data_IF_607900095012
#
_entry.id   IF_607900095012
#
_cell.length_a   1.000
_cell.length_b   1.000
_cell.length_c   1.000
_cell.angle_alpha   90.00
_cell.angle_beta   90.00
_cell.angle_gamma   90.00
#
_symmetry.space_group_name_H-M   'P 1'
#
loop_
_entity.id
_entity.type
_entity.pdbx_description
1 polymer ?
#
# COMPACT_ATOMS: atom_id res chain seq x y z
N UNK A 1 51.72 63.05 6.98
CA UNK A 1 50.34 63.07 6.34
C UNK A 1 49.43 62.29 5.98
N UNK A 2 48.95 61.17 6.90
CA UNK A 2 48.94 59.77 6.97
C UNK A 2 47.63 59.36 5.61
N UNK A 3 48.10 58.47 4.45
CA UNK A 3 47.36 58.22 3.39
C UNK A 3 45.95 57.28 3.52
N UNK A 4 44.81 57.79 3.75
CA UNK A 4 43.84 57.11 4.62
C UNK A 4 42.83 57.06 3.49
N UNK A 5 43.17 56.45 2.16
CA UNK A 5 42.82 56.71 0.99
C UNK A 5 41.64 54.58 0.29
N UNK A 6 42.78 53.57 0.65
CA UNK A 6 42.43 52.61 0.52
C UNK A 6 41.45 51.38 1.02
N UNK A 7 40.84 51.80 2.34
CA UNK A 7 39.91 51.26 3.08
C UNK A 7 38.86 50.78 2.73
N UNK A 8 37.77 51.79 2.10
CA UNK A 8 36.91 51.60 1.51
C UNK A 8 36.28 50.70 0.75
N UNK A 9 37.33 50.23 -0.62
CA UNK A 9 37.20 49.27 -1.24
C UNK A 9 37.21 47.65 -0.76
N UNK A 10 38.36 47.41 0.69
CA UNK A 10 38.21 46.30 1.04
C UNK A 10 36.67 46.00 2.15
N UNK A 11 36.34 47.18 2.41
CA UNK A 11 34.94 46.56 3.15
C UNK A 11 34.44 46.37 2.25
N UNK A 12 34.04 46.68 1.22
CA UNK A 12 33.21 46.60 0.08
C UNK A 12 32.96 45.01 -0.32
N UNK A 13 34.29 44.61 -0.71
CA UNK A 13 34.65 43.44 -0.80
C UNK A 13 33.93 42.19 0.49
N UNK A 14 34.67 42.30 1.45
CA UNK A 14 33.97 41.83 2.67
C UNK A 14 32.83 41.61 2.96
N UNK A 15 31.72 42.41 2.54
CA UNK A 15 30.29 42.84 2.96
C UNK A 15 29.88 41.96 1.67
N UNK A 16 30.47 41.94 0.12
CA UNK A 16 30.28 40.91 -0.67
C UNK A 16 30.56 39.57 -0.29
N UNK A 17 31.71 39.22 0.47
CA UNK A 17 31.58 37.66 0.70
C UNK A 17 31.17 37.17 1.69
N UNK A 18 30.52 38.15 2.51
CA UNK A 18 29.31 37.75 3.50
C UNK A 18 28.11 37.23 2.75
N UNK A 19 27.94 38.50 2.30
CA UNK A 19 26.42 37.94 1.52
C UNK A 19 26.51 36.81 0.56
N UNK A 20 27.81 36.75 -0.33
CA UNK A 20 28.17 35.51 -1.15
C UNK A 20 27.71 33.78 0.15
N UNK A 21 28.48 34.16 1.20
CA UNK A 21 28.48 33.14 2.14
C UNK A 21 27.39 32.95 2.17
N UNK A 22 26.22 33.74 2.99
CA UNK A 22 25.14 34.01 3.26
C UNK A 22 24.30 32.61 2.15
N UNK A 23 24.32 33.54 0.94
CA UNK A 23 23.68 32.33 -0.34
C UNK A 23 24.05 31.46 -0.35
N UNK A 24 25.08 31.22 -0.67
CA UNK A 24 25.57 29.46 -0.25
C UNK A 24 25.12 28.52 0.79
N UNK A 25 24.98 29.21 2.12
CA UNK A 25 24.60 28.65 2.91
C UNK A 25 22.96 28.56 2.70
N UNK A 26 22.02 28.81 2.27
CA UNK A 26 21.00 29.45 1.62
C UNK A 26 20.42 28.60 0.70
N UNK A 27 21.17 28.24 -0.40
CA UNK A 27 21.06 27.46 -1.74
C UNK A 27 21.38 25.94 -0.99
N UNK A 28 22.21 25.82 0.18
CA UNK A 28 22.59 24.67 0.63
C UNK A 28 21.29 23.49 1.61
N UNK A 29 20.74 24.90 2.43
CA UNK A 29 19.60 24.06 3.44
C UNK A 29 18.49 23.94 1.93
N UNK A 30 18.43 24.95 1.06
CA UNK A 30 16.88 24.59 0.14
C UNK A 30 17.27 22.99 -0.19
N UNK A 31 18.61 22.86 -0.70
CA UNK A 31 18.72 21.66 -1.51
C UNK A 31 17.90 20.56 -0.60
N UNK A 32 18.44 20.48 0.13
CA UNK A 32 18.83 18.88 1.12
C UNK A 32 16.79 18.81 2.12
N UNK A 33 16.11 20.05 1.79
CA UNK A 33 14.81 20.10 1.84
C UNK A 33 14.17 19.96 0.48
N UNK A 34 14.40 20.07 -0.60
CA UNK A 34 14.23 19.49 -1.97
C UNK A 34 13.71 18.13 -1.81
N UNK A 35 15.38 17.53 -1.52
CA UNK A 35 15.53 16.05 -1.47
C UNK A 35 14.37 15.22 -0.61
N UNK A 36 14.30 15.93 0.42
CA UNK A 36 13.84 15.55 1.81
C UNK A 36 12.24 14.93 1.12
N UNK A 37 11.51 16.14 0.87
CA UNK A 37 10.62 16.43 -0.09
C UNK A 37 10.33 15.37 -1.11
N UNK A 38 11.19 15.21 -1.93
CA UNK A 38 11.45 14.07 -3.35
C UNK A 38 11.67 12.81 -2.88
N UNK A 39 12.10 11.98 -1.65
CA UNK A 39 11.81 11.00 -0.94
C UNK A 39 10.61 10.96 -0.68
N UNK A 40 10.34 12.08 0.49
CA UNK A 40 8.76 11.50 0.65
C UNK A 40 7.49 12.00 0.34
N UNK A 41 7.60 12.07 -1.20
CA UNK A 41 6.95 12.10 -2.32
C UNK A 41 6.78 10.71 -3.19
N UNK A 42 8.21 10.33 -3.22
CA UNK A 42 8.69 9.12 -4.25
C UNK A 42 7.57 7.87 -3.26
N UNK A 43 8.28 7.78 -1.56
CA UNK A 43 7.48 6.46 -0.77
C UNK A 43 6.20 7.14 -0.28
N UNK A 44 5.73 7.71 -0.87
CA UNK A 44 3.98 8.16 -0.57
C UNK A 44 3.37 7.77 -1.91
N UNK A 45 4.42 7.83 -2.96
CA UNK A 45 4.22 7.22 -4.04
C UNK A 45 4.23 5.80 -4.77
N UNK A 46 4.96 5.45 -3.81
CA UNK A 46 5.41 3.66 -3.81
C UNK A 46 4.03 3.28 -2.70
N UNK A 47 3.70 3.68 -1.95
CA UNK A 47 2.46 3.21 -1.01
C UNK A 47 0.94 3.51 -1.53
N UNK A 48 0.98 4.20 -2.48
CA UNK A 48 -0.14 4.07 -3.25
C UNK A 48 -0.34 3.08 -4.23
N UNK A 49 0.61 2.98 -5.31
CA UNK A 49 1.24 2.11 -5.68
C UNK A 49 0.86 0.18 -5.55
N UNK A 50 1.21 0.04 -4.40
CA UNK A 50 1.06 -1.24 -3.55
C UNK A 50 -0.67 -1.11 -2.67
N UNK A 51 -0.74 -0.03 -2.22
CA UNK A 51 -2.15 0.09 -1.94
C UNK A 51 -3.21 -0.26 -3.21
N UNK A 52 -2.79 0.27 -4.09
CA UNK A 52 -3.65 -0.12 -5.71
C UNK A 52 -3.81 -1.43 -6.24
N UNK A 53 -2.46 -2.20 -5.84
CA UNK A 53 -2.17 -3.13 -6.32
C UNK A 53 -3.28 -4.60 -5.56
N UNK A 54 -2.85 -4.07 -4.06
CA UNK A 54 -3.36 -5.11 -2.94
C UNK A 54 -5.06 -4.45 -3.51
N UNK A 55 -5.60 -3.68 -3.70
CA UNK A 55 -6.85 -3.18 -3.86
C UNK A 55 -7.15 -3.87 -5.18
N UNK A 56 -6.37 -4.12 -6.49
CA UNK A 56 -7.01 -4.92 -7.71
C UNK A 56 -6.81 -6.48 -7.31
N UNK A 57 -6.12 -7.07 -6.43
CA UNK A 57 -6.03 -8.38 -6.05
C UNK A 57 -6.99 -9.06 -5.03
N UNK A 58 -7.62 -7.75 -4.34
CA UNK A 58 -8.58 -8.01 -3.48
C UNK A 58 -9.98 -8.03 -4.20
N UNK A 59 -10.26 -7.39 -5.30
CA UNK A 59 -10.97 -7.11 -6.19
C UNK A 59 -10.98 -8.15 -7.12
N UNK A 60 -9.76 -8.75 -7.67
CA UNK A 60 -9.92 -10.26 -7.96
C UNK A 60 -10.57 -11.40 -7.32
N UNK A 61 -10.76 -11.31 -6.02
CA UNK A 61 -10.80 -12.18 -5.66
C UNK A 61 -12.17 -11.98 -4.96
N UNK A 62 -12.65 -11.07 -4.66
CA UNK A 62 -14.12 -10.53 -4.75
C UNK A 62 -14.64 -10.90 -5.94
N UNK A 63 -14.49 -10.67 -6.85
CA UNK A 63 -14.72 -10.78 -8.49
C UNK A 63 -14.94 -12.79 -8.42
N UNK A 64 -13.80 -13.18 -7.90
CA UNK A 64 -13.86 -14.54 -7.82
C UNK A 64 -15.23 -14.85 -7.00
N UNK A 65 -15.37 -14.67 -5.60
CA UNK A 65 -16.21 -14.60 -4.07
C UNK A 65 -17.64 -14.52 -4.97
N UNK A 66 -17.61 -13.14 -5.10
CA UNK A 66 -19.25 -12.26 -6.38
C UNK A 66 -19.94 -13.66 -7.33
N UNK A 67 -18.59 -14.17 -7.81
CA UNK A 67 -19.12 -15.50 -8.28
C UNK A 67 -20.00 -16.14 -8.25
N UNK A 68 -21.72 -16.45 -8.47
CA UNK A 68 -22.88 -16.82 -8.10
C UNK A 68 -22.99 -18.34 -7.64
N UNK A 69 -21.25 -19.39 -7.98
CA UNK A 69 -21.13 -20.44 -7.93
C UNK A 69 -20.33 -20.51 -6.24
N UNK A 70 -19.46 -19.43 -5.73
CA UNK A 70 -19.23 -19.29 -4.41
C UNK A 70 -19.93 -19.27 -3.37
N UNK A 71 -21.09 -17.85 -3.92
CA UNK A 71 -22.56 -17.92 -2.93
C UNK A 71 -23.25 -19.50 -2.44
N UNK A 72 -23.22 -19.94 -3.75
CA UNK A 72 -24.01 -20.78 -3.64
C UNK A 72 -23.14 -22.21 -3.12
N UNK A 73 -22.21 -22.24 -3.16
CA UNK A 73 -21.12 -23.09 -2.42
C UNK A 73 -21.32 -22.98 -0.65
N UNK A 74 -20.92 -21.35 -0.15
CA UNK A 74 -21.37 -21.42 1.19
C UNK A 74 -22.78 -21.57 1.36
N UNK A 75 -23.44 -21.66 0.96
CA UNK A 75 -24.89 -21.61 1.42
C UNK A 75 -24.99 -23.15 1.22
N UNK A 76 -24.54 -24.02 0.33
CA UNK A 76 -24.97 -25.60 0.28
C UNK A 76 -23.99 -26.04 1.47
N UNK A 77 -22.92 -25.66 2.16
CA UNK A 77 -21.55 -26.06 2.91
C UNK A 77 -22.44 -25.83 3.96
N UNK A 78 -22.42 -24.25 4.37
CA UNK A 78 -22.53 -23.76 6.00
C UNK A 78 -24.26 -23.87 6.02
N UNK A 79 -25.08 -23.64 5.58
CA UNK A 79 -26.60 -23.21 5.90
C UNK A 79 -27.39 -24.27 5.10
N UNK A 80 -26.77 -25.90 4.47
CA UNK A 80 -27.40 -26.57 4.07
C UNK A 80 -29.03 -25.87 3.07
N UNK A 81 -28.43 -24.86 2.38
CA UNK A 81 -29.55 -24.46 1.72
C UNK A 81 -29.43 -25.02 -0.20
N UNK A 82 -30.58 -25.07 -0.59
CA UNK A 82 -30.89 -25.91 -1.66
C UNK A 82 -31.86 -25.24 -2.45
N UNK A 83 -31.79 -25.29 -3.86
CA UNK A 83 -32.35 -24.80 -4.97
C UNK A 83 -34.20 -24.49 -4.98
N UNK A 84 -35.25 -24.23 -4.71
CA UNK A 84 -36.39 -24.41 -4.70
C UNK A 84 -37.28 -25.78 -5.48
N UNK A 85 -36.27 -26.40 -6.07
CA UNK A 85 -36.77 -27.58 -6.82
C UNK A 85 -35.70 -28.92 -6.18
N UNK A 86 -34.65 -28.62 -5.17
CA UNK A 86 -33.93 -29.61 -4.77
C UNK A 86 -34.12 -30.37 -3.56
N UNK A 87 -34.00 -31.80 -3.41
CA UNK A 87 -34.53 -32.39 -2.35
C UNK A 87 -33.20 -33.11 -1.56
N UNK A 88 -33.01 -32.72 -0.24
CA UNK A 88 -32.29 -33.47 0.34
C UNK A 88 -32.28 -34.82 0.99
N UNK A 89 -31.78 -36.03 0.53
CA UNK A 89 -32.13 -37.23 0.55
C UNK A 89 -31.22 -37.96 1.83
N UNK A 90 -31.78 -37.67 3.14
CA UNK A 90 -31.06 -38.26 4.24
C UNK A 90 -31.86 -40.13 4.66
N UNK A 91 -30.59 -40.98 3.96
CA UNK A 91 -31.11 -42.09 4.90
C UNK A 91 -30.47 -42.43 6.32
N UNK A 92 -31.82 -42.45 6.90
CA UNK A 92 -31.40 -42.60 8.58
C UNK A 92 -31.39 -44.10 8.50
N UNK A 93 -31.51 -44.82 8.10
CA UNK A 93 -30.71 -46.14 8.25
C UNK A 93 -29.74 -46.81 7.68
N UNK A 94 -28.57 -45.98 6.79
CA UNK A 94 -27.63 -46.41 6.06
C UNK A 94 -26.83 -46.63 7.33
N UNK A 95 -26.83 -46.66 8.73
CA UNK A 95 -25.82 -47.52 9.82
C UNK A 95 -26.46 -48.87 10.03
N UNK A 96 -27.29 -49.16 9.74
CA UNK A 96 -27.81 -50.54 10.15
C UNK A 96 -27.83 -51.90 8.57
N UNK A 97 -27.08 -51.19 7.61
CA UNK A 97 -26.97 -51.89 6.01
C UNK A 97 -25.63 -52.62 6.50
N UNK A 98 -26.15 -53.61 6.77
CA UNK A 98 -24.70 -55.02 6.71
C UNK A 98 -24.05 -54.78 5.74
N UNK A 99 -24.36 -54.28 4.65
CA UNK A 99 -23.90 -54.07 3.26
C UNK A 99 -22.82 -52.86 3.38
N UNK A 100 -23.15 -51.86 3.60
CA UNK A 100 -22.98 -50.36 3.74
C UNK A 100 -21.70 -50.04 5.55
N UNK A 101 -21.36 -51.58 5.51
CA UNK A 101 -20.46 -51.48 7.16
C UNK A 101 -18.82 -50.66 5.84
N UNK A 102 -18.40 -49.60 6.29
CA UNK A 102 -17.43 -49.52 5.92
C UNK A 102 -16.56 -49.73 6.84
N UNK A 103 -15.57 -51.34 6.66
CA UNK A 103 -14.83 -51.36 7.96
C UNK A 103 -13.40 -50.66 7.48
N UNK A 104 -13.32 -49.56 8.12
CA UNK A 104 -12.18 -48.74 8.24
C UNK A 104 -10.80 -50.11 9.28
N UNK A 105 -9.99 -50.00 7.87
CA UNK A 105 -8.72 -50.17 8.35
C UNK A 105 -7.59 -49.11 8.30
#
# INVERSE_FOLDING_TARGET
MGKKGKKKFRIRHMVLLLFAIYICSTIYSQRNMMKELEIEKNNTEEEIEKLKSEISEINIEIQNKDSLEFVEKIAREEFRMLKPREIIYIDKNKNKNPFLRKDNN
#
